data_IF_561443482834
#
_entry.id   IF_561443482834
#
_cell.length_a   1.000
_cell.length_b   1.000
_cell.length_c   1.000
_cell.angle_alpha   90.00
_cell.angle_beta   90.00
_cell.angle_gamma   90.00
#
_symmetry.space_group_name_H-M   'P 1'
#
loop_
_entity.id
_entity.type
_entity.pdbx_description
1 polymer ?
#
# COMPACT_ATOMS: atom_id res chain seq x y z
N UNK A 1 17.12 0.72 25.40
CA UNK A 1 18.21 -0.64 25.45
C UNK A 1 17.21 -1.32 24.09
N UNK A 2 17.40 -1.47 22.97
CA UNK A 2 16.73 -1.69 21.67
C UNK A 2 17.38 -3.58 21.90
N UNK A 3 16.79 -4.58 22.93
CA UNK A 3 16.86 -5.94 22.35
C UNK A 3 16.09 -6.71 21.72
N UNK A 4 16.75 -6.19 20.35
CA UNK A 4 15.84 -7.36 19.29
C UNK A 4 16.38 -8.95 19.72
N UNK A 5 15.39 -9.59 19.67
CA UNK A 5 15.19 -11.24 19.94
C UNK A 5 15.96 -11.76 18.62
N UNK A 6 17.36 -11.84 18.39
CA UNK A 6 18.11 -12.76 17.16
C UNK A 6 16.68 -13.72 16.74
N UNK A 7 16.90 -13.67 15.51
CA UNK A 7 15.89 -14.49 14.41
C UNK A 7 15.73 -15.43 14.74
N UNK A 8 14.72 -16.53 14.90
CA UNK A 8 14.45 -17.70 14.94
C UNK A 8 15.54 -18.98 14.56
N UNK A 9 16.92 -18.95 14.62
CA UNK A 9 17.01 -20.61 13.73
C UNK A 9 16.06 -21.33 13.76
N UNK A 10 15.45 -21.64 12.43
CA UNK A 10 15.18 -22.76 12.13
C UNK A 10 16.32 -23.55 12.01
N UNK A 11 15.68 -24.90 12.51
CA UNK A 11 16.36 -25.82 12.02
C UNK A 11 17.21 -26.42 10.70
N UNK A 12 18.41 -25.59 9.91
CA UNK A 12 18.93 -26.16 9.13
C UNK A 12 18.60 -27.41 9.16
N UNK A 13 18.19 -28.30 8.06
CA UNK A 13 18.41 -29.59 7.66
C UNK A 13 19.88 -29.53 7.20
N UNK A 14 20.60 -29.75 8.37
CA UNK A 14 21.35 -30.43 7.79
C UNK A 14 21.60 -31.59 7.59
N UNK A 15 21.81 -32.28 6.23
CA UNK A 15 22.65 -33.18 5.95
C UNK A 15 22.05 -33.47 4.53
N UNK A 16 22.46 -32.37 2.92
CA UNK A 16 22.18 -33.08 1.88
C UNK A 16 22.69 -32.10 1.17
N UNK A 17 22.81 -30.49 1.74
CA UNK A 17 22.60 -29.38 1.07
C UNK A 17 24.03 -28.31 1.29
N UNK A 18 25.49 -29.10 1.25
CA UNK A 18 26.43 -28.53 1.92
C UNK A 18 27.73 -28.09 0.53
N UNK A 19 27.17 -28.70 -0.88
CA UNK A 19 27.73 -28.43 -2.02
C UNK A 19 27.24 -27.80 -3.08
N UNK A 20 25.85 -27.58 -2.93
CA UNK A 20 25.47 -26.26 -4.00
C UNK A 20 25.96 -25.19 -3.91
N UNK A 21 26.79 -24.23 -5.09
CA UNK A 21 26.62 -23.29 -5.23
C UNK A 21 25.72 -22.51 -5.47
N UNK A 22 25.32 -21.85 -4.39
CA UNK A 22 24.40 -20.65 -4.49
C UNK A 22 24.45 -19.65 -5.58
N UNK A 23 24.02 -20.42 -6.81
CA UNK A 23 24.56 -19.44 -8.06
C UNK A 23 23.13 -18.78 -8.45
N UNK A 24 22.27 -18.53 -7.51
CA UNK A 24 20.92 -17.38 -8.03
C UNK A 24 21.64 -16.42 -8.29
N UNK A 25 20.72 -15.59 -9.34
CA UNK A 25 20.75 -14.40 -9.43
C UNK A 25 20.25 -13.24 -8.10
N UNK A 26 20.06 -13.78 -7.31
CA UNK A 26 20.02 -12.82 -5.87
C UNK A 26 20.78 -12.84 -5.06
N UNK A 27 22.04 -13.68 -5.19
CA UNK A 27 23.37 -13.72 -4.42
C UNK A 27 24.06 -13.67 -5.58
N UNK A 28 23.95 -13.42 -6.89
CA UNK A 28 25.02 -12.41 -8.00
C UNK A 28 25.01 -10.88 -7.89
N UNK A 29 26.26 -10.00 -7.45
CA UNK A 29 26.52 -8.80 -8.28
C UNK A 29 27.00 -8.43 -9.14
N UNK A 30 26.59 -7.42 -9.89
CA UNK A 30 27.57 -7.08 -11.31
C UNK A 30 29.19 -6.90 -10.92
N UNK A 31 29.28 -6.32 -9.90
CA UNK A 31 30.71 -5.53 -9.07
C UNK A 31 31.39 -6.69 -8.35
N UNK A 32 30.56 -7.30 -7.42
CA UNK A 32 31.31 -8.66 -6.67
C UNK A 32 31.30 -9.60 -7.17
N UNK A 33 30.48 -10.07 -7.96
CA UNK A 33 29.96 -11.33 -8.37
C UNK A 33 29.30 -12.22 -7.47
N UNK A 34 29.37 -13.36 -7.19
CA UNK A 34 28.51 -14.43 -6.34
C UNK A 34 28.95 -14.19 -4.94
N UNK A 35 27.73 -13.47 -3.67
CA UNK A 35 27.99 -13.65 -2.70
C UNK A 35 28.72 -14.85 -2.06
N UNK A 36 29.06 -15.06 -0.58
CA UNK A 36 30.14 -15.68 -0.25
C UNK A 36 31.43 -15.82 -0.06
N UNK A 37 31.88 -16.19 0.88
CA UNK A 37 33.14 -16.39 0.68
C UNK A 37 33.45 -17.68 0.51
N UNK A 38 35.01 -18.05 -0.63
CA UNK A 38 34.94 -19.59 -0.92
C UNK A 38 36.53 -20.00 -0.37
N UNK A 39 37.01 -19.20 0.90
CA UNK A 39 38.06 -19.59 2.00
C UNK A 39 38.02 -19.73 2.77
N UNK A 40 36.32 -20.15 3.22
CA UNK A 40 35.87 -20.29 4.87
C UNK A 40 35.92 -21.94 4.58
N UNK A 41 36.52 -22.98 3.85
CA UNK A 41 36.34 -24.36 3.47
C UNK A 41 37.82 -24.97 4.53
N UNK A 42 38.86 -24.15 4.06
CA UNK A 42 40.31 -24.61 4.02
C UNK A 42 40.59 -24.67 5.52
N UNK A 43 41.57 -25.33 6.29
CA UNK A 43 41.35 -25.55 7.30
C UNK A 43 42.10 -24.41 8.50
N UNK A 44 42.15 -23.63 9.69
CA UNK A 44 42.21 -22.85 10.11
C UNK A 44 42.99 -23.11 11.08
N UNK A 45 44.65 -22.67 10.83
CA UNK A 45 45.39 -22.58 11.66
C UNK A 45 45.52 -21.36 12.65
N UNK A 46 45.96 -21.50 13.99
CA UNK A 46 46.61 -20.33 14.49
C UNK A 46 46.96 -19.12 14.51
N UNK A 47 48.01 -19.76 13.08
CA UNK A 47 49.18 -18.40 12.20
C UNK A 47 48.27 -17.80 11.74
N UNK A 48 46.82 -18.39 10.83
CA UNK A 48 46.10 -18.09 9.83
C UNK A 48 45.40 -16.68 10.47
N UNK A 49 44.52 -17.12 12.45
CA UNK A 49 44.20 -16.14 12.93
C UNK A 49 45.10 -15.11 13.58
N UNK A 50 46.02 -15.40 13.74
CA UNK A 50 47.74 -13.97 13.80
C UNK A 50 47.50 -13.29 12.54
N UNK A 51 47.14 -13.92 11.46
CA UNK A 51 47.78 -13.35 10.34
C UNK A 51 46.42 -12.15 10.01
N UNK A 52 44.96 -12.55 9.92
CA UNK A 52 43.78 -11.53 9.88
C UNK A 52 43.83 -10.80 10.93
N UNK A 53 44.47 -10.99 12.14
CA UNK A 53 44.13 -10.26 13.13
C UNK A 53 45.08 -8.75 12.68
N UNK A 54 46.43 -9.21 12.20
CA UNK A 54 47.27 -8.03 11.75
C UNK A 54 46.91 -7.70 10.26
N UNK A 55 46.03 -8.51 9.61
CA UNK A 55 45.74 -7.53 8.44
C UNK A 55 44.42 -6.61 8.67
N UNK A 56 43.59 -7.03 9.60
CA UNK A 56 42.21 -6.54 10.18
C UNK A 56 42.49 -5.03 10.83
N UNK A 57 44.14 -5.50 11.52
CA UNK A 57 44.33 -4.03 12.15
C UNK A 57 45.18 -3.06 11.19
N UNK A 58 45.69 -3.16 10.07
CA UNK A 58 46.35 -2.84 9.17
C UNK A 58 44.78 -1.47 8.38
N UNK A 59 43.88 -2.85 7.96
CA UNK A 59 42.57 -2.09 7.42
C UNK A 59 41.67 -0.77 8.44
N UNK A 60 41.93 -1.47 10.19
CA UNK A 60 41.25 -0.20 10.49
C UNK A 60 41.95 0.87 10.94
N UNK A 61 43.12 0.76 10.91
CA UNK A 61 44.05 1.67 10.56
C UNK A 61 44.24 2.41 9.85
N UNK A 62 43.78 2.00 8.47
CA UNK A 62 43.89 2.57 7.05
C UNK A 62 42.88 3.92 6.88
N UNK A 63 41.52 2.96 7.57
CA UNK A 63 40.76 3.57 7.74
C UNK A 63 40.16 4.77 8.85
N UNK A 64 41.14 4.82 10.35
CA UNK A 64 40.66 5.47 11.57
C UNK A 64 40.55 7.02 10.67
N UNK A 65 41.15 7.61 10.06
CA UNK A 65 41.58 9.06 9.53
C UNK A 65 40.47 9.56 8.86
N UNK A 66 39.20 9.12 8.96
CA UNK A 66 37.90 9.54 8.25
C UNK A 66 37.14 8.41 8.96
N UNK A 67 37.03 7.41 10.12
CA UNK A 67 36.23 6.71 10.66
C UNK A 67 35.03 7.44 11.02
N UNK A 68 35.63 8.42 12.11
CA UNK A 68 34.55 9.12 12.88
C UNK A 68 33.49 9.73 12.11
N UNK A 69 33.89 10.46 11.37
CA UNK A 69 32.99 11.32 10.27
C UNK A 69 32.44 10.84 9.41
N UNK A 70 32.74 9.36 8.97
CA UNK A 70 32.43 8.51 8.22
C UNK A 70 30.81 7.67 8.88
N UNK A 71 31.14 7.20 10.14
CA UNK A 71 30.44 6.47 11.21
C UNK A 71 29.28 7.45 11.19
N UNK A 72 29.40 8.61 11.58
CA UNK A 72 28.73 9.54 12.07
C UNK A 72 27.86 10.06 11.05
N UNK A 73 28.19 10.39 10.09
CA UNK A 73 27.26 10.36 8.70
C UNK A 73 26.32 9.08 8.26
N UNK A 74 27.30 8.09 8.37
CA UNK A 74 26.02 7.00 8.09
C UNK A 74 25.03 6.47 9.17
N UNK A 75 25.73 6.61 10.57
CA UNK A 75 24.47 7.16 11.67
C UNK A 75 23.39 8.10 10.96
N UNK A 76 23.57 8.91 11.32
CA UNK A 76 23.19 10.08 10.58
C UNK A 76 21.78 9.74 9.66
N UNK A 77 22.30 9.32 8.50
CA UNK A 77 21.72 8.94 6.99
C UNK A 77 20.90 7.54 7.27
N UNK A 78 21.46 6.63 8.06
CA UNK A 78 20.33 5.68 8.91
C UNK A 78 19.21 6.27 9.34
N UNK A 79 19.72 6.86 10.19
CA UNK A 79 18.68 7.45 11.39
C UNK A 79 17.57 8.27 10.94
N UNK A 80 17.95 9.02 9.51
CA UNK A 80 16.84 10.01 9.25
C UNK A 80 16.27 9.05 8.00
N UNK A 81 17.10 7.83 7.40
CA UNK A 81 16.36 6.78 6.51
C UNK A 81 14.73 5.69 7.40
N UNK A 82 15.20 5.85 8.30
CA UNK A 82 14.71 5.22 9.05
C UNK A 82 13.52 6.44 9.61
N UNK A 83 13.77 7.38 10.01
CA UNK A 83 12.45 8.41 10.03
C UNK A 83 11.89 8.69 9.12
N UNK A 84 12.16 8.91 7.64
CA UNK A 84 11.63 9.24 6.52
C UNK A 84 10.98 7.97 5.86
N UNK A 85 11.35 6.61 6.46
CA UNK A 85 10.96 5.60 5.28
C UNK A 85 11.00 4.11 6.92
N UNK A 86 9.93 4.17 7.57
CA UNK A 86 10.20 3.05 8.66
C UNK A 86 9.99 1.85 8.32
N UNK A 87 10.67 0.94 8.35
CA UNK A 87 10.30 -0.58 8.43
C UNK A 87 8.77 -0.27 8.87
N UNK A 88 8.02 -1.94 7.85
CA UNK A 88 6.80 -1.78 7.70
C UNK A 88 6.50 -2.53 9.07
N UNK A 89 7.52 -3.56 9.58
CA UNK A 89 7.20 -3.99 11.43
C UNK A 89 7.69 -3.09 12.47
N UNK A 90 8.30 -1.97 11.76
CA UNK A 90 8.47 -0.73 12.80
C UNK A 90 7.10 0.35 13.13
N UNK A 91 6.61 0.13 12.15
CA UNK A 91 5.35 0.97 11.56
C UNK A 91 4.43 0.45 12.50
N UNK A 92 4.28 -1.12 12.71
CA UNK A 92 3.56 -1.56 13.60
C UNK A 92 3.96 -2.30 14.62
N UNK A 93 4.68 -2.03 15.67
CA UNK A 93 5.65 -2.21 16.68
C UNK A 93 4.81 -1.80 17.92
N UNK A 94 4.15 -0.67 17.85
CA UNK A 94 3.14 -0.41 18.84
C UNK A 94 2.13 -1.52 19.05
N UNK A 95 1.40 -1.62 17.89
CA UNK A 95 0.21 -2.39 17.47
C UNK A 95 0.50 -3.47 17.94
N UNK A 96 1.60 -3.95 17.49
CA UNK A 96 2.02 -5.83 17.81
C UNK A 96 2.13 -5.56 19.45
N UNK A 97 2.65 -4.70 20.22
CA UNK A 97 2.61 -4.74 21.44
C UNK A 97 0.99 -4.72 22.67
N UNK A 98 0.04 -3.53 21.27
CA UNK A 98 -0.74 -3.87 22.05
C UNK A 98 -1.84 -5.17 21.75
N UNK A 99 -1.66 -5.65 20.43
CA UNK A 99 -1.40 -7.14 20.72
C UNK A 99 -1.09 -8.21 21.29
N UNK A 100 -0.26 -7.73 22.17
CA UNK A 100 0.24 -8.69 22.94
C UNK A 100 -0.74 -9.07 24.20
N UNK A 101 -1.57 -8.12 24.91
CA UNK A 101 -2.98 -7.72 25.90
C UNK A 101 -4.13 -8.56 25.58
N UNK A 102 -4.18 -9.08 24.48
CA UNK A 102 -5.57 -10.21 23.85
C UNK A 102 -5.27 -10.93 24.09
N UNK A 103 -6.10 -11.81 24.81
CA UNK A 103 -6.07 -13.12 25.37
C UNK A 103 -6.25 -14.54 24.37
N UNK A 104 -6.11 -15.57 24.75
CA UNK A 104 -6.46 -16.66 23.89
C UNK A 104 -7.61 -16.96 23.95
N UNK A 105 -8.42 -16.46 24.59
CA UNK A 105 -9.95 -16.70 24.21
C UNK A 105 -10.34 -16.04 22.87
N UNK A 106 -10.04 -14.58 22.91
CA UNK A 106 -9.90 -13.14 22.48
C UNK A 106 -9.63 -14.52 20.81
N UNK A 107 -8.49 -14.76 21.16
CA UNK A 107 -7.68 -15.51 19.30
C UNK A 107 -8.95 -16.50 19.15
N UNK A 108 -9.42 -17.50 20.02
CA UNK A 108 -9.70 -19.02 19.34
C UNK A 108 -11.05 -18.25 18.95
N UNK A 109 -11.89 -16.86 19.56
CA UNK A 109 -13.16 -16.76 19.22
C UNK A 109 -13.00 -15.46 17.79
N UNK A 110 -12.29 -15.06 17.13
CA UNK A 110 -12.00 -14.46 16.20
C UNK A 110 -12.77 -14.95 14.79
N UNK A 111 -13.16 -14.43 14.67
CA UNK A 111 -14.69 -14.93 13.45
C UNK A 111 -13.52 -14.97 12.26
N UNK A 112 -14.24 -15.81 11.59
CA UNK A 112 -13.15 -15.84 9.62
C UNK A 112 -14.00 -14.45 9.12
N UNK A 113 -13.18 -14.48 7.96
CA UNK A 113 -13.82 -13.15 7.06
C UNK A 113 -14.53 -14.12 6.17
N UNK A 114 -16.77 -13.73 6.86
CA UNK A 114 -17.33 -14.54 5.69
C UNK A 114 -17.35 -13.77 5.19
N UNK A 115 -18.36 -14.25 3.55
CA UNK A 115 -18.65 -13.39 2.35
C UNK A 115 -18.86 -11.78 2.41
N UNK A 116 -17.91 -11.15 2.89
CA UNK A 116 -18.04 -9.87 3.05
C UNK A 116 -18.27 -9.11 1.97
N UNK A 117 -18.01 -9.96 0.55
CA UNK A 117 -18.74 -8.88 -0.36
C UNK A 117 -18.34 -10.13 -1.81
N UNK A 118 -19.85 -10.75 -1.94
CA UNK A 118 -20.52 -11.86 -2.61
C UNK A 118 -19.58 -11.50 -4.16
N UNK A 119 -18.21 -12.48 -4.17
CA UNK A 119 -17.17 -12.28 -4.92
C UNK A 119 -17.86 -13.29 -6.07
N UNK A 120 -18.01 -14.55 -5.29
CA UNK A 120 -18.36 -15.87 -6.07
C UNK A 120 -19.84 -15.87 -6.88
N UNK A 121 -20.90 -14.53 -6.27
CA UNK A 121 -21.84 -14.80 -6.99
C UNK A 121 -21.92 -13.82 -8.23
N UNK A 122 -21.09 -12.45 -8.45
CA UNK A 122 -20.61 -11.68 -8.89
C UNK A 122 -19.20 -12.32 -10.29
N UNK A 123 -19.02 -13.29 -10.08
CA UNK A 123 -17.86 -14.29 -10.93
C UNK A 123 -18.82 -15.01 -11.71
N UNK A 124 -19.99 -14.90 -11.63
CA UNK A 124 -21.43 -15.96 -12.08
C UNK A 124 -21.65 -15.76 -13.52
N UNK A 125 -21.57 -14.87 -13.85
CA UNK A 125 -21.84 -14.72 -15.67
C UNK A 125 -20.51 -14.42 -16.13
N UNK A 126 -19.61 -15.51 -17.17
CA UNK A 126 -19.66 -15.35 -18.12
C UNK A 126 -20.31 -14.80 -19.65
N UNK A 127 -20.29 -13.83 -19.61
CA UNK A 127 -20.74 -13.14 -20.71
C UNK A 127 -21.27 -14.48 -21.74
N UNK A 128 -22.39 -14.76 -22.08
CA UNK A 128 -22.82 -15.68 -23.60
C UNK A 128 -23.41 -14.77 -24.54
N UNK A 129 -22.00 -14.70 -25.01
CA UNK A 129 -21.99 -13.80 -26.47
C UNK A 129 -23.06 -14.91 -27.66
N UNK A 130 -24.63 -14.41 -27.32
CA UNK A 130 -25.37 -14.69 -28.55
C UNK A 130 -25.19 -14.02 -29.39
N UNK A 131 -24.89 -14.70 -30.86
CA UNK A 131 -25.31 -14.09 -32.00
C UNK A 131 -25.91 -13.19 -32.18
N UNK A 132 -25.91 -11.67 -32.75
CA UNK A 132 -26.57 -10.66 -32.64
C UNK A 132 -28.30 -11.22 -33.72
N UNK A 133 -29.51 -10.83 -33.12
CA UNK A 133 -30.54 -10.94 -34.14
C UNK A 133 -30.87 -9.58 -34.90
N UNK A 134 -30.79 -10.20 -36.53
CA UNK A 134 -30.94 -9.64 -37.48
C UNK A 134 -32.27 -8.09 -37.71
N UNK A 135 -32.65 -8.30 -36.38
CA UNK A 135 -33.35 -7.53 -36.28
C UNK A 135 -32.83 -6.10 -35.76
N UNK A 136 -31.74 -6.27 -34.97
CA UNK A 136 -31.00 -5.28 -35.04
C UNK A 136 -30.24 -4.41 -35.96
N UNK A 137 -29.91 -5.69 -36.82
CA UNK A 137 -29.13 -4.99 -38.64
C UNK A 137 -30.02 -3.97 -38.97
N UNK A 138 -31.41 -4.37 -38.88
CA UNK A 138 -32.39 -4.23 -39.97
C UNK A 138 -33.11 -2.07 -39.52
N UNK A 139 -32.63 -2.52 -37.60
CA UNK A 139 -32.69 -1.20 -37.23
C UNK A 139 -31.75 0.16 -36.63
N UNK A 140 -30.89 -0.81 -37.10
CA UNK A 140 -29.75 -0.14 -37.64
C UNK A 140 -29.57 0.72 -38.73
N UNK A 141 -29.86 0.03 -39.88
CA UNK A 141 -29.50 0.67 -41.05
C UNK A 141 -30.68 1.52 -40.97
N UNK A 142 -31.95 1.08 -40.44
CA UNK A 142 -33.40 2.53 -40.00
C UNK A 142 -32.87 3.42 -39.75
N UNK A 143 -31.77 3.29 -38.65
CA UNK A 143 -31.38 4.76 -37.74
C UNK A 143 -30.38 5.47 -38.37
N UNK A 144 -29.40 4.64 -39.81
CA UNK A 144 -28.25 5.09 -40.31
C UNK A 144 -29.48 6.48 -41.47
N UNK A 145 -30.36 6.08 -41.82
CA UNK A 145 -31.40 7.00 -42.28
C UNK A 145 -32.00 8.46 -41.12
N UNK A 146 -31.54 8.69 -40.51
CA UNK A 146 -32.08 9.94 -39.84
C UNK A 146 -31.47 10.99 -40.68
N UNK A 147 -32.89 11.39 -40.83
CA UNK A 147 -32.58 12.92 -41.42
C UNK A 147 -32.04 13.84 -40.24
N UNK A 148 -31.36 14.83 -40.77
CA UNK A 148 -30.76 15.99 -40.12
C UNK A 148 -30.92 17.05 -40.12
N UNK A 149 -31.86 17.08 -40.05
CA UNK A 149 -32.91 18.36 -39.60
C UNK A 149 -33.66 18.47 -38.73
N UNK A 150 -33.32 19.20 -37.57
CA UNK A 150 -33.98 19.61 -36.31
C UNK A 150 -35.61 20.69 -36.73
N UNK A 151 -36.51 20.02 -36.13
CA UNK A 151 -37.33 21.01 -36.09
C UNK A 151 -37.22 22.57 -35.47
N UNK A 152 -38.07 23.53 -36.56
CA UNK A 152 -37.99 24.65 -35.59
C UNK A 152 -38.13 24.89 -34.51
N UNK A 153 -39.43 24.11 -33.97
CA UNK A 153 -40.39 23.95 -32.80
C UNK A 153 -38.87 24.14 -31.34
N UNK A 154 -38.05 22.88 -31.36
CA UNK A 154 -37.15 22.82 -30.37
C UNK A 154 -36.23 23.78 -30.04
N UNK A 155 -35.92 25.04 -31.45
CA UNK A 155 -35.01 25.90 -31.04
C UNK A 155 -35.51 27.29 -30.25
N UNK A 156 -36.78 26.93 -30.38
CA UNK A 156 -37.58 28.17 -29.49
C UNK A 156 -38.15 27.96 -28.29
N UNK A 157 -38.03 26.57 -27.43
CA UNK A 157 -38.57 26.71 -25.96
C UNK A 157 -37.37 26.03 -25.14
N UNK A 158 -36.21 26.80 -25.66
CA UNK A 158 -35.31 26.70 -24.30
C UNK A 158 -34.14 25.78 -23.93
N UNK A 159 -32.87 25.70 -24.86
CA UNK A 159 -31.64 25.34 -24.44
C UNK A 159 -30.67 26.66 -23.44
N UNK A 160 -30.27 25.49 -22.78
CA UNK A 160 -29.29 26.56 -21.89
C UNK A 160 -28.96 26.82 -20.75
N UNK A 161 -29.10 26.29 -18.80
CA UNK A 161 -28.94 26.98 -18.29
C UNK A 161 -27.49 27.51 -17.79
N UNK A 162 -27.52 28.65 -17.41
CA UNK A 162 -27.05 29.69 -16.99
C UNK A 162 -26.05 29.41 -15.32
N UNK A 163 -25.12 29.60 -14.53
CA UNK A 163 -24.99 28.81 -13.60
C UNK A 163 -24.50 29.62 -12.46
N UNK A 164 -25.45 29.66 -11.25
CA UNK A 164 -25.96 30.28 -10.35
C UNK A 164 -23.88 30.72 -9.19
N UNK A 165 -23.31 31.90 -9.32
CA UNK A 165 -21.98 31.51 -8.33
C UNK A 165 -22.34 33.00 -8.29
N UNK A 166 -22.23 33.59 -6.95
CA UNK A 166 -22.32 34.87 -6.02
C UNK A 166 -23.10 35.06 -4.59
N UNK A 167 -22.33 35.34 -3.77
CA UNK A 167 -23.07 35.86 -2.21
C UNK A 167 -22.93 34.26 -1.32
N UNK A 168 -21.88 34.41 -0.79
CA UNK A 168 -22.27 34.61 0.95
C UNK A 168 -21.01 34.68 1.54
N UNK A 169 -20.28 35.51 2.76
CA UNK A 169 -19.35 35.77 3.40
C UNK A 169 -18.88 35.03 4.33
N UNK A 170 -17.51 34.99 4.34
CA UNK A 170 -16.86 34.16 4.89
C UNK A 170 -17.16 34.67 6.91
N UNK A 171 -17.18 34.03 7.25
CA UNK A 171 -17.47 34.24 9.21
C UNK A 171 -18.45 33.79 9.94
N UNK A 172 -18.92 33.12 9.59
CA UNK A 172 -20.63 32.43 10.90
C UNK A 172 -19.68 30.92 11.17
N UNK A 173 -19.33 31.22 12.20
CA UNK A 173 -18.75 29.79 13.18
C UNK A 173 -19.31 28.58 12.95
N UNK A 174 -18.15 27.84 13.00
CA UNK A 174 -18.36 26.21 12.93
C UNK A 174 -18.97 26.03 14.27
N UNK A 175 -20.00 25.40 14.40
CA UNK A 175 -20.73 24.93 15.70
C UNK A 175 -19.86 23.54 16.60
N UNK A 176 -19.42 23.63 17.78
CA UNK A 176 -18.05 22.96 18.03
C UNK A 176 -19.22 21.54 18.83
N UNK A 177 -20.13 21.05 18.13
CA UNK A 177 -20.88 20.24 18.71
C UNK A 177 -21.15 19.35 17.58
N UNK A 178 -21.54 18.42 17.73
CA UNK A 178 -22.26 17.32 16.41
C UNK A 178 -23.39 17.83 16.43
N UNK A 179 -23.31 18.10 14.86
CA UNK A 179 -24.09 18.82 14.04
C UNK A 179 -24.84 17.46 13.07
N UNK A 180 -26.07 17.22 13.52
CA UNK A 180 -26.60 16.47 12.54
C UNK A 180 -27.11 17.02 11.61
N UNK A 181 -26.83 16.93 10.46
CA UNK A 181 -26.96 17.26 9.03
C UNK A 181 -28.47 16.99 8.70
N UNK A 182 -28.92 16.07 9.22
CA UNK A 182 -29.66 15.45 8.94
C UNK A 182 -31.13 16.43 9.09
N UNK A 183 -30.88 16.88 10.42
CA UNK A 183 -32.18 17.64 11.32
C UNK A 183 -32.24 18.80 10.58
N UNK A 184 -30.97 19.15 9.97
CA UNK A 184 -31.00 20.52 9.98
C UNK A 184 -31.81 20.55 8.18
N UNK A 185 -31.57 19.37 7.19
CA UNK A 185 -31.88 19.30 6.58
C UNK A 185 -33.40 18.94 6.43
N UNK A 186 -33.74 18.22 7.43
CA UNK A 186 -35.51 17.87 7.53
C UNK A 186 -35.94 19.34 8.00
N UNK A 187 -35.48 19.92 8.99
CA UNK A 187 -36.27 21.10 9.19
C UNK A 187 -36.25 22.27 8.35
N UNK A 188 -35.41 22.51 7.51
CA UNK A 188 -35.38 23.30 6.50
C UNK A 188 -36.77 22.99 5.63
N UNK A 189 -36.61 21.25 5.06
CA UNK A 189 -37.68 20.99 4.27
C UNK A 189 -39.02 20.97 4.90
N UNK A 190 -39.73 21.17 5.88
CA UNK A 190 -40.33 21.25 6.79
C UNK A 190 -41.11 22.77 6.55
N UNK A 191 -39.95 23.15 6.97
CA UNK A 191 -40.16 25.30 6.57
C UNK A 191 -40.61 25.16 5.41
N UNK A 192 -39.77 24.74 3.89
CA UNK A 192 -40.21 24.77 2.76
C UNK A 192 -41.69 24.45 2.79
N UNK A 193 -42.08 23.58 3.30
CA UNK A 193 -42.99 22.47 2.79
C UNK A 193 -44.68 23.62 3.27
N UNK A 194 -44.16 23.73 4.76
CA UNK A 194 -45.19 25.39 5.09
C UNK A 194 -45.57 26.19 4.36
N UNK A 195 -44.26 26.51 3.95
CA UNK A 195 -44.33 28.30 2.41
C UNK A 195 -44.92 27.59 1.48
N UNK A 196 -44.97 26.36 0.91
CA UNK A 196 -45.55 25.70 0.07
C UNK A 196 -47.02 26.16 0.26
N UNK A 197 -47.45 25.48 1.02
CA UNK A 197 -48.91 25.08 1.67
C UNK A 197 -49.43 26.33 1.79
N UNK A 198 -49.12 27.22 1.93
CA UNK A 198 -49.98 28.57 1.91
C UNK A 198 -50.17 29.31 1.40
#
# INVERSE_FOLDING_TARGET
>A
EDRHAPPNKKHKQQDKEEDEEDLNDANYDEFSGYGGSLCSKDPYDKDDEEADAIYDAVDKRMDEKRKERREEKLKMDIEKFRQERPKIQQQFSDLKRDLADVTVDDWNNLPEVGDARNRKQRVGRAEKFTPVPDSVLARATAQTSMNTTISEQDQKYGGINTPFGAITPIGSATPSGDIDMKKIGQARNTLMDIKLTQ
#
